data_IF_590680816070
#
_entry.id   IF_590680816070
#
_cell.length_a   1.000
_cell.length_b   1.000
_cell.length_c   1.000
_cell.angle_alpha   90.00
_cell.angle_beta   90.00
_cell.angle_gamma   90.00
#
_symmetry.space_group_name_H-M   'P 1'
#
loop_
_entity.id
_entity.type
_entity.pdbx_description
1 polymer ?
#
# COMPACT_ATOMS: atom_id res chain seq x y z
N UNK A 1 10.82 -2.39 -3.33
CA UNK A 1 12.34 -1.77 -3.26
C UNK A 1 12.94 -2.01 -1.56
N UNK A 2 14.21 -2.52 -1.91
CA UNK A 2 14.67 -3.27 -0.32
C UNK A 2 15.05 -2.26 0.69
N UNK A 3 15.03 -0.76 0.04
CA UNK A 3 15.11 -0.05 1.08
C UNK A 3 16.43 0.20 1.38
N UNK A 4 17.56 -0.31 0.69
CA UNK A 4 19.10 -0.02 0.86
C UNK A 4 20.03 1.11 0.12
N UNK A 5 20.32 2.11 1.11
CA UNK A 5 21.27 3.05 0.31
C UNK A 5 22.22 2.91 -0.34
N UNK A 6 22.40 3.85 -1.31
CA UNK A 6 23.28 3.58 -2.14
C UNK A 6 24.69 3.95 -1.87
N UNK A 7 24.86 4.36 -0.54
CA UNK A 7 26.23 4.37 0.30
C UNK A 7 26.80 2.43 0.26
N UNK A 8 26.10 1.86 0.76
CA UNK A 8 26.31 0.35 0.57
C UNK A 8 27.56 0.10 -0.13
N UNK A 9 27.38 0.39 -1.82
CA UNK A 9 28.49 0.11 -2.54
C UNK A 9 29.57 0.26 -2.30
N UNK A 10 29.72 1.59 -1.09
CA UNK A 10 31.31 2.00 -0.45
C UNK A 10 31.82 1.44 0.51
N UNK A 11 30.86 0.28 1.01
CA UNK A 11 31.26 -0.04 2.56
C UNK A 11 32.53 -0.93 1.93
N UNK A 12 33.36 -0.88 2.89
CA UNK A 12 34.49 -1.75 2.76
C UNK A 12 34.16 -3.81 2.85
N UNK A 13 33.45 -3.54 3.71
CA UNK A 13 32.57 -5.11 3.54
C UNK A 13 31.93 -5.95 2.30
N UNK A 14 31.34 -4.85 1.67
CA UNK A 14 30.67 -4.64 0.79
C UNK A 14 31.53 -5.10 -0.63
N UNK A 15 32.44 -4.08 -0.71
CA UNK A 15 33.48 -4.28 -1.73
C UNK A 15 34.87 -5.77 -1.30
N UNK A 16 34.61 -5.79 -0.11
CA UNK A 16 35.53 -7.32 0.47
C UNK A 16 34.42 -8.33 -0.40
N UNK A 17 33.32 -8.34 -0.26
CA UNK A 17 32.31 -9.35 -0.54
C UNK A 17 32.69 -9.41 -2.13
N UNK A 18 32.31 -8.25 -2.97
CA UNK A 18 32.53 -8.23 -4.82
C UNK A 18 33.74 -8.73 -4.81
N UNK A 19 34.78 -8.00 -4.23
CA UNK A 19 36.23 -8.65 -4.38
C UNK A 19 36.74 -10.34 -4.60
N UNK A 20 35.49 -10.98 -3.23
CA UNK A 20 35.78 -12.42 -3.15
C UNK A 20 35.11 -13.04 -4.24
N UNK A 21 33.50 -12.69 -4.80
CA UNK A 21 32.88 -12.92 -5.78
C UNK A 21 33.38 -12.74 -7.12
N UNK A 22 34.46 -11.56 -7.27
CA UNK A 22 34.82 -11.10 -8.84
C UNK A 22 36.27 -10.37 -8.80
N UNK A 23 36.97 -10.98 -8.08
CA UNK A 23 38.52 -10.14 -7.95
C UNK A 23 38.91 -9.16 -8.86
N UNK A 24 39.02 -8.97 -10.17
CA UNK A 24 38.83 -8.14 -11.32
C UNK A 24 37.79 -6.76 -11.49
N UNK A 25 36.57 -7.39 -10.59
CA UNK A 25 35.68 -5.90 -10.43
C UNK A 25 36.35 -5.17 -9.29
N UNK A 26 36.09 -3.96 -9.84
CA UNK A 26 36.16 -2.49 -8.91
C UNK A 26 34.74 -1.82 -8.72
N UNK A 27 33.92 -2.00 -7.78
CA UNK A 27 32.93 -1.54 -7.83
C UNK A 27 33.04 0.24 -7.92
N UNK A 28 31.63 0.34 -8.66
CA UNK A 28 31.48 2.08 -9.12
C UNK A 28 31.19 2.85 -7.63
N UNK A 29 31.68 3.93 -7.77
CA UNK A 29 31.46 4.86 -6.71
C UNK A 29 29.48 4.82 -6.51
N UNK A 30 29.56 5.09 -5.57
CA UNK A 30 27.87 6.28 -5.48
C UNK A 30 27.37 7.19 -6.13
N UNK A 31 28.32 7.73 -6.58
CA UNK A 31 27.88 8.71 -7.90
C UNK A 31 27.85 8.32 -8.43
N UNK A 32 28.79 7.37 -9.34
CA UNK A 32 28.69 6.84 -10.94
C UNK A 32 27.12 5.94 -10.66
N UNK A 33 27.56 5.12 -9.72
CA UNK A 33 26.58 4.22 -9.83
C UNK A 33 24.69 4.67 -10.30
N UNK A 34 24.54 6.30 -9.03
CA UNK A 34 23.10 6.93 -9.36
C UNK A 34 23.33 7.52 -10.23
N UNK A 35 23.96 8.52 -10.72
CA UNK A 35 24.17 8.93 -12.00
C UNK A 35 24.17 7.88 -12.93
N UNK A 36 25.42 7.87 -13.65
CA UNK A 36 25.57 7.52 -14.81
C UNK A 36 25.23 6.14 -15.01
N UNK A 37 25.37 5.20 -14.09
CA UNK A 37 25.01 3.83 -14.33
C UNK A 37 23.51 3.59 -14.57
N UNK A 38 22.46 4.15 -13.50
CA UNK A 38 21.27 4.20 -13.34
C UNK A 38 20.65 4.80 -14.78
N UNK A 39 21.31 6.01 -14.34
CA UNK A 39 20.36 6.51 -16.09
C UNK A 39 20.96 6.01 -17.13
N UNK A 40 22.16 5.44 -17.44
CA UNK A 40 22.30 4.45 -18.70
C UNK A 40 21.33 3.64 -18.93
N UNK A 41 21.64 2.36 -17.54
CA UNK A 41 20.50 1.84 -17.96
C UNK A 41 18.93 1.74 -18.08
N UNK A 42 18.32 3.01 -17.92
CA UNK A 42 17.07 3.22 -17.49
C UNK A 42 16.34 3.71 -19.48
N UNK A 43 17.67 4.41 -19.53
CA UNK A 43 17.50 5.02 -20.97
C UNK A 43 17.68 3.70 -21.81
N UNK A 44 18.31 2.48 -21.71
CA UNK A 44 19.03 2.22 -22.63
C UNK A 44 17.52 0.78 -22.55
N UNK A 45 16.71 0.68 -20.95
CA UNK A 45 15.51 -0.02 -21.04
C UNK A 45 14.57 0.56 -21.87
N UNK A 46 14.34 1.72 -21.73
CA UNK A 46 13.37 2.61 -21.86
C UNK A 46 13.59 2.50 -23.77
N UNK A 47 14.81 2.43 -24.10
CA UNK A 47 14.78 2.44 -25.67
C UNK A 47 14.31 1.05 -25.84
N UNK A 48 14.67 -0.21 -25.26
CA UNK A 48 14.48 -1.02 -26.13
C UNK A 48 12.72 -1.40 -25.55
N UNK A 49 12.30 -1.00 -24.44
CA UNK A 49 10.78 -0.79 -24.48
C UNK A 49 10.19 -0.25 -25.79
N UNK A 50 10.71 0.76 -26.38
CA UNK A 50 10.41 1.58 -27.05
C UNK A 50 10.26 1.01 -28.72
N UNK A 51 11.55 0.35 -29.12
CA UNK A 51 11.47 -0.62 -30.10
C UNK A 51 10.58 -1.49 -30.09
N UNK A 52 10.64 -2.40 -29.16
CA UNK A 52 9.77 -3.91 -29.28
C UNK A 52 8.02 -3.37 -29.11
N UNK A 53 7.59 -1.78 -27.98
CA UNK A 53 6.40 -1.33 -28.98
C UNK A 53 5.96 -1.02 -29.77
N UNK A 54 7.04 -0.42 -30.48
CA UNK A 54 7.17 0.01 -31.93
C UNK A 54 6.95 -0.81 -33.46
N UNK A 55 7.59 -2.19 -32.78
CA UNK A 55 7.47 -3.59 -33.40
C UNK A 55 6.81 -4.36 -33.62
N UNK A 56 5.81 -4.15 -32.45
CA UNK A 56 4.49 -4.96 -32.05
C UNK A 56 3.50 -4.38 -32.65
N UNK A 57 2.49 -4.64 -33.57
CA UNK A 57 1.56 -3.90 -34.02
C UNK A 57 0.55 -4.73 -33.40
N UNK A 58 0.62 -5.19 -32.45
CA UNK A 58 -0.85 -5.67 -31.37
C UNK A 58 -0.38 -5.21 -29.78
N UNK A 59 1.12 -4.27 -29.54
CA UNK A 59 1.13 -4.41 -28.64
C UNK A 59 0.96 -2.80 -27.97
N UNK A 60 -0.23 -2.19 -28.53
CA UNK A 60 -1.34 -1.34 -28.05
C UNK A 60 -2.40 -2.10 -28.12
N UNK A 61 -3.03 -2.77 -26.79
CA UNK A 61 -3.54 -3.77 -27.05
C UNK A 61 -5.23 -3.47 -27.20
N UNK A 62 -5.32 -2.44 -27.63
CA UNK A 62 -6.14 -1.95 -28.04
C UNK A 62 -5.52 -0.10 -28.78
N UNK A 63 -5.17 0.02 -29.98
CA UNK A 63 -4.76 1.12 -30.27
C UNK A 63 -5.51 2.64 -29.79
N UNK A 64 -4.53 3.50 -29.38
CA UNK A 64 -5.42 4.65 -28.92
C UNK A 64 -6.18 5.58 -29.05
N UNK A 65 -7.10 5.37 -30.23
CA UNK A 65 -8.16 5.73 -31.00
C UNK A 65 -9.42 4.67 -30.62
N UNK A 66 -8.91 3.62 -30.01
CA UNK A 66 -10.07 2.66 -29.25
C UNK A 66 -10.57 3.07 -27.85
N UNK A 67 -9.47 3.68 -27.43
CA UNK A 67 -9.59 3.97 -25.88
C UNK A 67 -10.88 5.06 -25.45
N UNK A 68 -12.36 4.76 -25.07
CA UNK A 68 -13.10 6.08 -24.63
C UNK A 68 -12.61 6.89 -23.39
N UNK A 69 -12.13 6.02 -22.59
CA UNK A 69 -12.10 6.78 -20.95
C UNK A 69 -10.99 6.06 -20.52
N UNK A 70 -10.33 6.82 -19.40
CA UNK A 70 -9.74 6.14 -18.39
C UNK A 70 -10.39 6.20 -17.09
N UNK A 71 -10.09 5.33 -16.30
CA UNK A 71 -11.02 5.40 -14.51
C UNK A 71 -9.55 5.12 -14.21
N UNK A 72 -9.10 6.12 -13.14
CA UNK A 72 -7.91 6.38 -12.52
C UNK A 72 -7.99 6.96 -11.03
N UNK A 73 -7.33 6.69 -10.05
CA UNK A 73 -7.21 7.01 -8.75
C UNK A 73 -6.76 8.47 -8.96
N UNK A 74 -7.37 9.55 -7.78
CA UNK A 74 -6.58 10.60 -7.50
C UNK A 74 -5.15 10.84 -7.64
N UNK A 75 -4.70 10.03 -7.03
CA UNK A 75 -3.10 10.35 -6.61
C UNK A 75 -2.26 11.01 -7.62
N UNK A 76 -1.76 12.25 -7.40
CA UNK A 76 -0.96 13.36 -7.59
C UNK A 76 -0.30 13.05 -9.09
N UNK A 77 0.53 11.93 -8.78
CA UNK A 77 1.09 11.57 -10.10
C UNK A 77 0.21 10.97 -11.53
N UNK A 78 -0.72 9.92 -10.69
CA UNK A 78 -1.49 9.70 -11.88
C UNK A 78 -2.46 10.78 -12.32
N UNK A 79 -3.25 11.60 -11.42
CA UNK A 79 -3.75 13.44 -12.26
C UNK A 79 -2.80 13.84 -13.46
N UNK A 80 -1.98 14.12 -12.59
CA UNK A 80 -0.39 14.69 -13.39
C UNK A 80 -0.20 13.65 -15.30
N UNK A 81 -0.33 12.29 -14.53
CA UNK A 81 -0.38 11.31 -15.93
C UNK A 81 -1.67 11.30 -16.49
N UNK A 82 -2.89 11.57 -16.28
CA UNK A 82 -3.98 11.38 -17.10
C UNK A 82 -4.57 12.81 -17.69
N UNK A 83 -3.86 14.30 -17.01
CA UNK A 83 -3.74 15.23 -17.79
C UNK A 83 -2.66 15.17 -18.75
N UNK A 84 -1.78 14.86 -18.96
CA UNK A 84 -0.50 14.36 -19.96
C UNK A 84 -1.20 13.57 -20.93
N UNK A 85 -1.79 12.51 -21.10
CA UNK A 85 -2.80 11.52 -21.67
C UNK A 85 -4.18 12.54 -22.90
N UNK A 86 -4.67 13.11 -21.62
CA UNK A 86 -5.65 14.45 -22.22
C UNK A 86 -5.79 14.56 -22.88
N UNK A 87 -4.31 16.10 -23.13
CA UNK A 87 -3.70 16.34 -23.79
C UNK A 87 -3.17 15.61 -25.06
N UNK A 88 -2.40 14.53 -24.86
CA UNK A 88 -2.37 13.97 -26.21
C UNK A 88 -3.14 13.25 -27.09
N UNK A 89 -4.26 13.01 -26.09
CA UNK A 89 -5.42 12.07 -26.98
C UNK A 89 -6.74 12.18 -26.50
N UNK A 90 -7.41 13.70 -27.24
CA UNK A 90 -8.74 14.30 -26.71
C UNK A 90 -9.98 13.48 -26.82
N UNK A 91 -9.52 12.10 -27.47
CA UNK A 91 -10.96 11.36 -27.57
C UNK A 91 -10.87 10.63 -26.15
N UNK A 92 -10.14 10.12 -25.35
CA UNK A 92 -10.25 9.59 -24.02
C UNK A 92 -10.30 10.55 -22.79
N UNK A 93 -11.46 10.16 -22.13
CA UNK A 93 -12.58 10.93 -21.42
C UNK A 93 -11.58 10.53 -20.04
N UNK A 94 -11.15 11.37 -18.83
CA UNK A 94 -10.31 10.88 -17.83
C UNK A 94 -11.58 10.70 -16.93
N UNK A 95 -12.11 10.15 -16.33
CA UNK A 95 -12.78 9.41 -15.47
C UNK A 95 -12.58 9.06 -13.86
N UNK A 96 -13.13 10.01 -12.97
CA UNK A 96 -12.34 9.76 -11.69
C UNK A 96 -13.13 8.52 -11.05
N UNK A 97 -11.78 7.36 -10.18
CA UNK A 97 -12.31 6.36 -9.77
C UNK A 97 -13.63 6.69 -8.61
N UNK A 98 -14.20 5.83 -8.75
CA UNK A 98 -15.92 5.92 -7.62
C UNK A 98 -15.68 5.30 -6.47
N UNK A 99 -14.35 5.10 -6.28
CA UNK A 99 -13.77 4.46 -4.76
C UNK A 99 -13.42 5.73 -3.89
N UNK A 100 -12.92 6.82 -4.31
CA UNK A 100 -12.37 8.25 -3.73
C UNK A 100 -13.39 8.45 -3.56
N UNK A 101 -14.71 8.74 -3.79
CA UNK A 101 -16.17 9.02 -3.76
C UNK A 101 -16.49 8.53 -2.35
N UNK A 102 -16.81 7.27 -2.62
CA UNK A 102 -17.14 6.55 -1.15
C UNK A 102 -15.81 6.60 -0.36
N UNK A 103 -14.28 6.59 -0.49
CA UNK A 103 -13.92 7.02 0.56
C UNK A 103 -14.04 8.44 0.94
N UNK A 104 -14.16 9.90 0.86
CA UNK A 104 -14.34 10.86 1.10
C UNK A 104 -15.76 10.96 2.00
N UNK A 105 -16.73 10.17 1.37
CA UNK A 105 -18.16 9.70 2.41
C UNK A 105 -17.91 8.87 3.62
N UNK A 106 -16.72 7.87 3.56
CA UNK A 106 -16.60 7.71 4.84
C UNK A 106 -15.61 8.06 5.60
N UNK A 107 -14.62 8.91 5.36
CA UNK A 107 -14.06 10.00 6.08
C UNK A 107 -14.55 10.92 6.99
N UNK A 108 -15.73 11.75 6.03
CA UNK A 108 -16.92 12.16 6.20
C UNK A 108 -17.52 11.63 7.80
N UNK A 109 -17.64 10.62 7.54
CA UNK A 109 -18.77 9.69 8.60
C UNK A 109 -18.01 10.07 9.79
N UNK A 110 -16.68 9.43 9.70
CA UNK A 110 -15.45 9.11 10.76
C UNK A 110 -15.22 10.55 11.65
N UNK A 111 -15.88 11.69 10.84
CA UNK A 111 -15.52 12.85 11.67
C UNK A 111 -16.86 13.01 12.66
N UNK A 112 -17.73 12.21 12.37
CA UNK A 112 -18.96 12.56 14.08
C UNK A 112 -18.32 11.90 14.96
N UNK A 113 -18.16 12.88 16.19
CA UNK A 113 -17.92 12.81 17.42
C UNK A 113 -17.51 10.83 17.70
N UNK A 114 -19.32 10.79 17.71
CA UNK A 114 -19.61 9.37 18.29
C UNK A 114 -18.53 8.22 17.44
N UNK A 115 -18.75 8.05 16.23
CA UNK A 115 -17.90 7.18 15.44
C UNK A 115 -16.54 7.75 15.84
N UNK A 116 -15.70 8.81 15.62
CA UNK A 116 -14.65 9.14 15.87
C UNK A 116 -13.93 8.39 17.16
N UNK A 117 -14.89 8.44 18.31
CA UNK A 117 -15.24 7.42 19.39
C UNK A 117 -14.50 6.13 19.29
N UNK A 118 -15.55 5.49 18.70
CA UNK A 118 -15.62 4.20 18.00
C UNK A 118 -13.92 3.67 17.68
N UNK A 119 -13.67 4.28 16.73
CA UNK A 119 -12.84 3.96 15.76
C UNK A 119 -11.54 4.17 16.81
N UNK A 120 -11.57 5.63 17.78
CA UNK A 120 -10.56 5.63 18.48
C UNK A 120 -9.98 4.51 19.27
N UNK A 121 -11.08 3.94 20.03
CA UNK A 121 -11.41 2.86 20.46
C UNK A 121 -11.21 1.67 19.95
N UNK A 122 -11.17 0.89 19.27
CA UNK A 122 -10.76 0.01 18.45
C UNK A 122 -9.68 -0.04 17.41
N UNK A 123 -9.01 1.21 17.30
CA UNK A 123 -7.43 1.41 17.32
C UNK A 123 -6.39 0.85 18.42
N UNK A 124 -7.08 1.22 19.23
CA UNK A 124 -6.20 1.53 21.00
C UNK A 124 -6.39 -0.41 21.34
N UNK A 125 -7.47 -0.72 20.62
CA UNK A 125 -7.73 -2.32 21.02
C UNK A 125 -6.81 -3.06 20.16
N UNK A 126 -6.84 -2.47 18.48
CA UNK A 126 -6.12 -3.39 17.72
C UNK A 126 -4.54 -3.23 17.83
N UNK A 127 -3.87 -1.84 18.14
CA UNK A 127 -2.61 -1.63 18.93
C UNK A 127 -2.09 -2.32 20.31
N UNK A 128 -2.92 -2.86 20.69
CA UNK A 128 -2.92 -3.36 22.48
C UNK A 128 -2.03 -4.78 22.19
N UNK A 129 -3.41 -5.57 20.75
CA UNK A 129 -3.04 -6.93 20.79
C UNK A 129 -1.71 -6.91 19.56
N UNK A 130 -1.83 -6.25 19.11
CA UNK A 130 -0.25 -6.47 17.55
C UNK A 130 0.50 -5.83 18.21
N UNK A 131 1.09 -5.31 19.00
CA UNK A 131 2.21 -4.98 19.85
C UNK A 131 2.64 -5.79 20.77
N UNK A 132 2.02 -7.16 20.82
CA UNK A 132 2.57 -8.04 21.77
C UNK A 132 2.30 -10.13 20.93
N UNK A 133 3.28 -10.51 20.53
CA UNK A 133 3.20 -11.56 19.97
C UNK A 133 2.51 -12.58 21.20
N UNK A 134 2.50 -12.60 22.14
CA UNK A 134 1.83 -13.54 23.47
C UNK A 134 0.28 -13.12 22.80
N UNK A 135 -0.13 -11.54 23.01
CA UNK A 135 -1.81 -11.52 23.40
C UNK A 135 -2.37 -11.75 21.50
N UNK A 136 -1.10 -11.64 20.80
CA UNK A 136 -1.46 -11.77 19.50
C UNK A 136 -2.37 -13.17 19.31
N UNK A 137 -1.11 -14.15 19.57
CA UNK A 137 -1.62 -15.53 19.27
C UNK A 137 -2.76 -15.75 20.34
N UNK A 138 -3.04 -15.38 21.68
CA UNK A 138 -4.24 -15.84 22.35
C UNK A 138 -5.37 -15.23 21.44
N UNK A 139 -5.43 -14.16 20.73
CA UNK A 139 -6.33 -13.63 19.93
C UNK A 139 -6.69 -14.47 18.77
N UNK A 140 -6.04 -14.81 18.03
CA UNK A 140 -5.81 -16.13 17.24
C UNK A 140 -6.30 -17.34 17.77
N UNK A 141 -6.00 -17.85 18.67
CA UNK A 141 -6.43 -19.07 19.34
C UNK A 141 -8.25 -18.45 19.65
N UNK A 142 -8.52 -17.83 20.43
CA UNK A 142 -9.42 -16.95 20.68
C UNK A 142 -10.53 -16.93 19.23
N UNK A 143 -10.55 -16.91 18.45
CA UNK A 143 -10.93 -16.44 17.23
C UNK A 143 -11.05 -18.13 16.56
N UNK A 144 -9.72 -18.62 16.32
CA UNK A 144 -10.21 -19.89 16.30
C UNK A 144 -11.06 -20.36 16.93
N UNK A 145 -10.91 -21.15 18.32
CA UNK A 145 -11.77 -21.43 19.28
C UNK A 145 -13.64 -21.01 18.66
N UNK A 146 -13.98 -19.87 18.71
CA UNK A 146 -15.00 -19.45 18.40
C UNK A 146 -15.67 -19.52 16.97
N UNK A 147 -14.90 -20.37 16.01
CA UNK A 147 -15.03 -20.31 14.72
C UNK A 147 -15.21 -18.99 13.96
N UNK A 148 -14.68 -17.70 14.70
CA UNK A 148 -14.94 -16.33 13.86
C UNK A 148 -14.25 -16.55 12.35
N UNK A 149 -15.43 -15.94 11.57
CA UNK A 149 -14.99 -15.99 10.44
C UNK A 149 -14.20 -14.37 9.78
N UNK A 150 -13.42 -14.09 8.97
CA UNK A 150 -13.22 -12.44 8.35
C UNK A 150 -11.64 -12.51 8.86
N UNK A 151 -10.55 -12.97 9.43
CA UNK A 151 -8.95 -12.71 9.91
C UNK A 151 -9.55 -12.14 11.19
N UNK A 152 -8.38 -10.90 11.46
CA UNK A 152 -7.55 -10.54 12.77
C UNK A 152 -8.26 -9.46 13.24
N UNK A 153 -7.65 -8.73 14.39
CA UNK A 153 -8.18 -7.39 14.42
C UNK A 153 -7.63 -6.52 13.49
N UNK A 154 -8.17 -5.06 12.97
CA UNK A 154 -7.83 -4.47 11.72
C UNK A 154 -7.38 -2.80 12.13
N UNK A 155 -6.94 -2.20 11.59
CA UNK A 155 -6.96 -0.51 11.87
C UNK A 155 -7.37 -0.13 11.04
N UNK A 156 -7.92 1.19 11.69
CA UNK A 156 -8.96 2.54 11.03
C UNK A 156 -7.51 3.06 9.94
N UNK A 157 -7.42 3.03 8.56
CA UNK A 157 -6.68 4.04 7.73
C UNK A 157 -7.68 5.18 6.89
N UNK A 158 -7.26 6.00 7.09
CA UNK A 158 -8.19 7.42 6.33
C UNK A 158 -8.21 6.80 5.14
N UNK A 159 -7.08 6.78 4.52
CA UNK A 159 -6.84 6.23 2.75
C UNK A 159 -7.96 4.95 1.90
N UNK A 160 -8.18 4.64 2.96
CA UNK A 160 -9.06 2.95 2.71
C UNK A 160 -10.36 3.09 3.19
N UNK A 161 -11.55 3.48 2.22
CA UNK A 161 -12.57 3.48 3.02
C UNK A 161 -13.81 2.23 3.56
N UNK A 162 -12.94 0.75 3.32
CA UNK A 162 -13.26 -0.30 4.06
C UNK A 162 -12.46 -0.45 5.03
N UNK A 163 -11.65 0.81 5.52
CA UNK A 163 -11.22 0.11 6.94
C UNK A 163 -11.96 0.41 8.38
N UNK A 164 -13.38 1.30 8.07
CA UNK A 164 -13.81 1.74 8.96
C UNK A 164 -15.14 0.69 9.59
N UNK A 165 -15.43 0.18 8.28
CA UNK A 165 -16.18 -1.48 8.44
C UNK A 165 -15.29 -2.35 9.19
N UNK A 166 -14.12 -2.44 8.74
CA UNK A 166 -13.23 -3.78 8.94
C UNK A 166 -13.37 -3.70 10.53
N UNK A 167 -12.77 -2.11 10.64
CA UNK A 167 -12.44 -1.96 12.54
C UNK A 167 -13.73 -1.67 13.28
N UNK A 168 -15.07 -2.09 12.88
CA UNK A 168 -16.30 -1.54 13.72
C UNK A 168 -17.03 -2.38 13.28
N UNK A 169 -17.14 -2.92 12.54
CA UNK A 169 -18.39 -3.99 11.77
C UNK A 169 -18.11 -5.47 12.10
N UNK A 170 -16.94 -5.91 11.09
CA UNK A 170 -16.94 -7.00 11.46
C UNK A 170 -17.00 -8.17 13.17
N UNK A 171 -16.35 -7.20 13.97
CA UNK A 171 -16.90 -7.94 15.44
C UNK A 171 -16.56 -6.95 16.38
N UNK A 172 -17.06 -6.02 16.67
CA UNK A 172 -18.11 -5.27 17.58
C UNK A 172 -19.05 -4.87 17.70
N UNK A 173 -19.79 -5.92 16.40
CA UNK A 173 -21.47 -5.91 16.31
C UNK A 173 -21.89 -7.32 16.59
N UNK A 174 -21.51 -7.61 17.95
CA UNK A 174 -22.46 -9.09 19.02
C UNK A 174 -22.52 -8.37 20.28
N UNK A 175 -23.53 -8.05 19.91
CA UNK A 175 -24.18 -7.87 21.42
C UNK A 175 -23.79 -8.16 22.79
N UNK A 176 -23.17 -9.47 22.30
CA UNK A 176 -23.13 -10.44 23.60
C UNK A 176 -21.46 -10.27 23.85
N UNK A 177 -20.33 -9.27 23.18
CA UNK A 177 -18.86 -9.39 23.55
C UNK A 177 -18.59 -8.14 23.78
N UNK A 178 -19.61 -6.85 23.57
CA UNK A 178 -19.18 -5.75 23.93
C UNK A 178 -19.31 -6.13 26.08
N UNK A 179 -20.09 -6.92 26.56
CA UNK A 179 -20.22 -7.71 27.77
C UNK A 179 -19.10 -8.31 28.07
N UNK A 180 -18.22 -9.13 27.11
CA UNK A 180 -17.09 -9.74 27.68
C UNK A 180 -15.87 -8.57 27.30
N UNK A 181 -15.70 -7.62 26.48
CA UNK A 181 -14.53 -7.06 26.72
C UNK A 181 -14.96 -5.88 27.88
N UNK A 182 -16.12 -5.75 28.37
CA UNK A 182 -16.73 -4.74 29.88
C UNK A 182 -16.22 -5.56 30.85
N UNK A 183 -16.60 -7.32 30.81
CA UNK A 183 -15.91 -8.35 31.67
C UNK A 183 -14.26 -8.26 31.65
N UNK A 184 -13.67 -8.12 30.51
CA UNK A 184 -12.53 -8.47 30.42
C UNK A 184 -11.53 -7.32 31.15
N UNK A 185 -12.26 -6.32 30.85
CA UNK A 185 -11.60 -4.94 31.94
C UNK A 185 -11.84 -4.77 33.06
N UNK A 186 -13.10 -5.16 33.69
CA UNK A 186 -13.39 -5.57 34.83
C UNK A 186 -12.67 -6.53 35.90
N UNK A 187 -12.43 -7.85 35.01
CA UNK A 187 -11.66 -9.38 35.66
C UNK A 187 -9.99 -8.90 35.46
N UNK A 188 -9.11 -7.99 34.91
CA UNK A 188 -8.15 -7.30 34.76
C UNK A 188 -7.70 -6.17 35.37
N UNK A 189 -8.68 -6.02 36.28
CA UNK A 189 -8.13 -4.82 37.45
C UNK A 189 -7.13 -3.99 37.60
N UNK A 190 -6.79 -3.13 36.58
CA UNK A 190 -6.48 -1.83 37.46
C UNK A 190 -7.43 -0.92 37.99
#
# INVERSE_FOLDING_TARGET
MCNIPFSIIENPWFIDLIKTLQPGYDPPSRQVLNGTLLESETSRVNICIMNELSADNNFTIVGAKKFVAIVSDNGSNVAAACKIITNNYPNIINVRCITHCVNLISTSIVKIDEVKYIVRCANILTKYFKNSTLRSSWLNETIKSKNIEGGGLKTYVETRWMTVYECTGKKMVYPTHILHISYIYQVLKM
#
